data_IF_860333846826
#
_entry.id   IF_860333846826
#
_cell.length_a   1.000
_cell.length_b   1.000
_cell.length_c   1.000
_cell.angle_alpha   90.00
_cell.angle_beta   90.00
_cell.angle_gamma   90.00
#
_symmetry.space_group_name_H-M   'P 1'
#
loop_
_entity.id
_entity.type
_entity.pdbx_description
1 polymer ?
#
# COMPACT_ATOMS: atom_id res chain seq x y z
N UNK A 1 7.42 -10.50 -6.21
CA UNK A 1 7.01 -10.87 -4.88
C UNK A 1 7.32 -11.34 -3.92
N UNK A 2 7.10 -10.43 -2.77
CA UNK A 2 8.25 -11.18 -1.57
C UNK A 2 8.72 -12.54 -1.05
N UNK A 3 10.18 -12.42 -1.34
CA UNK A 3 10.11 -13.75 -0.77
C UNK A 3 10.54 -14.03 0.54
N UNK A 4 10.67 -13.68 1.39
CA UNK A 4 10.81 -13.36 2.65
C UNK A 4 9.60 -12.29 3.37
N UNK A 5 8.95 -13.34 4.43
CA UNK A 5 8.14 -11.61 5.73
C UNK A 5 9.63 -10.85 6.15
N UNK A 6 9.20 -9.75 6.16
CA UNK A 6 10.38 -8.76 7.20
C UNK A 6 10.52 -9.58 8.68
N UNK A 7 11.11 -9.99 8.90
CA UNK A 7 11.32 -10.58 10.48
C UNK A 7 12.71 -9.78 11.31
N UNK A 8 14.10 -9.07 10.85
CA UNK A 8 14.85 -9.01 11.46
C UNK A 8 14.37 -7.55 11.55
N UNK A 9 15.29 -6.59 13.10
CA UNK A 9 14.78 -5.08 13.07
C UNK A 9 15.69 -4.31 12.31
N UNK A 10 16.15 -4.55 11.11
CA UNK A 10 17.01 -4.15 10.13
C UNK A 10 16.30 -3.69 9.05
N UNK A 11 15.63 -4.99 8.76
CA UNK A 11 14.81 -4.87 7.65
C UNK A 11 13.91 -4.14 6.59
N UNK A 12 14.24 -3.51 5.27
CA UNK A 12 13.76 -2.42 4.64
C UNK A 12 12.92 -2.74 4.77
N UNK A 13 11.82 -1.98 5.11
CA UNK A 13 10.07 -1.44 5.01
C UNK A 13 10.29 -0.57 3.87
N UNK A 14 9.37 -0.92 2.88
CA UNK A 14 8.64 0.16 1.67
C UNK A 14 7.39 0.45 1.84
N UNK A 15 7.15 1.69 1.42
CA UNK A 15 5.51 1.90 1.43
C UNK A 15 4.84 0.95 0.49
N UNK A 16 3.35 0.90 0.72
CA UNK A 16 2.69 -0.04 -0.35
C UNK A 16 2.33 0.87 -1.40
N UNK A 17 2.88 0.72 -2.53
CA UNK A 17 2.79 1.52 -3.65
C UNK A 17 1.20 1.91 -4.32
N UNK A 18 0.20 1.98 -3.55
CA UNK A 18 -0.64 2.45 -3.39
C UNK A 18 -1.67 4.09 -2.71
N UNK A 19 -2.26 4.25 -3.47
CA UNK A 19 -2.73 5.69 -3.07
C UNK A 19 -3.48 5.70 -1.60
N UNK A 20 -4.32 6.54 -0.85
CA UNK A 20 -5.08 6.49 0.24
C UNK A 20 -4.43 5.73 1.85
N UNK A 21 -2.99 5.39 1.62
CA UNK A 21 -2.15 4.69 2.60
C UNK A 21 -1.11 5.57 3.37
N UNK A 22 -1.27 5.97 4.47
CA UNK A 22 -0.02 6.89 5.57
C UNK A 22 1.15 6.24 4.82
N UNK A 23 1.96 7.53 5.54
CA UNK A 23 3.21 6.74 5.68
C UNK A 23 3.67 5.68 6.63
N UNK A 24 2.54 5.51 7.80
CA UNK A 24 2.48 4.45 8.52
C UNK A 24 1.64 3.40 8.40
N UNK A 25 1.60 3.33 7.54
CA UNK A 25 0.53 1.86 6.61
C UNK A 25 -1.16 1.65 7.12
N UNK A 26 -1.57 2.94 7.60
CA UNK A 26 -3.05 3.25 7.85
C UNK A 26 -3.66 3.37 6.64
N UNK A 27 -4.90 3.00 6.22
CA UNK A 27 -5.31 3.33 5.17
C UNK A 27 -6.49 4.67 5.69
N UNK A 28 -6.39 5.81 4.96
CA UNK A 28 -7.58 6.50 5.49
C UNK A 28 -9.29 6.02 4.97
N UNK A 29 -9.73 5.87 5.69
CA UNK A 29 -10.74 5.76 5.58
C UNK A 29 -12.39 6.53 5.21
N UNK A 30 -12.10 7.47 6.11
CA UNK A 30 -12.87 8.52 5.87
C UNK A 30 -14.10 8.25 6.72
N UNK A 31 -15.12 8.25 5.87
CA UNK A 31 -16.69 7.84 6.40
C UNK A 31 -16.75 6.52 6.02
N UNK A 32 -16.18 5.71 5.06
CA UNK A 32 -15.95 4.66 4.46
C UNK A 32 -16.29 3.31 5.46
N UNK A 33 -17.72 2.49 5.85
CA UNK A 33 -18.08 1.46 6.75
C UNK A 33 -16.99 0.33 6.04
N UNK A 34 -15.72 0.15 6.25
CA UNK A 34 -15.01 -1.10 7.17
C UNK A 34 -15.19 -1.94 7.17
N UNK A 35 -15.71 -3.25 7.15
CA UNK A 35 -16.06 -4.07 8.26
C UNK A 35 -15.05 -4.60 9.19
N UNK A 36 -15.75 -5.50 10.01
CA UNK A 36 -14.80 -5.92 10.91
C UNK A 36 -13.88 -6.67 10.62
N UNK A 37 -12.75 -6.65 10.98
CA UNK A 37 -11.13 -7.37 10.13
C UNK A 37 -12.05 -9.14 10.86
N UNK A 38 -12.32 -9.40 9.60
CA UNK A 38 -12.33 -11.52 9.41
C UNK A 38 -12.06 -11.87 8.40
N UNK A 39 -11.76 -12.96 8.05
CA UNK A 39 -11.09 -13.82 6.74
C UNK A 39 -12.37 -13.89 6.13
N UNK A 40 -13.40 -13.73 6.83
CA UNK A 40 -14.09 -13.61 5.74
C UNK A 40 -14.74 -12.06 4.74
N UNK A 41 -14.24 -10.79 5.32
CA UNK A 41 -14.68 -9.91 5.52
C UNK A 41 -13.38 -9.26 4.55
N UNK A 42 -12.84 -10.18 3.92
CA UNK A 42 -11.17 -9.37 3.92
C UNK A 42 -11.59 -8.91 1.92
N UNK A 43 -12.42 -9.83 1.15
CA UNK A 43 -12.40 -9.47 -0.20
C UNK A 43 -13.41 -8.06 -0.35
N UNK A 44 -14.64 -7.97 0.79
CA UNK A 44 -15.31 -6.94 0.93
C UNK A 44 -14.83 -5.71 1.43
N UNK A 45 -13.35 -5.51 2.11
CA UNK A 45 -12.87 -4.56 2.94
C UNK A 45 -11.75 -4.31 1.18
N UNK A 46 -11.29 -5.17 0.11
CA UNK A 46 -10.62 -4.93 -0.54
C UNK A 46 -11.22 -4.48 -1.60
N UNK A 47 -12.55 -4.49 -2.03
CA UNK A 47 -13.68 -3.82 -2.73
C UNK A 47 -13.49 -2.40 -2.11
N UNK A 48 -14.20 -2.28 -0.85
CA UNK A 48 -14.12 -0.63 -0.56
C UNK A 48 -12.74 -0.56 -0.56
N UNK A 49 -11.68 -0.56 -0.26
CA UNK A 49 -10.15 -0.17 -0.27
C UNK A 49 -10.22 0.33 -1.85
N UNK A 50 -10.26 -0.28 -3.22
CA UNK A 50 -10.09 0.01 -3.97
C UNK A 50 -11.40 0.63 -4.93
N UNK A 51 -12.24 0.63 -4.63
CA UNK A 51 -13.57 1.29 -5.25
C UNK A 51 -14.55 1.92 -4.09
N UNK A 52 -14.85 1.40 -2.58
CA UNK A 52 -15.61 2.57 -1.95
C UNK A 52 -15.04 3.67 -1.44
N UNK A 53 -13.49 3.40 -0.95
CA UNK A 53 -13.00 4.30 -0.07
C UNK A 53 -12.10 5.49 -0.92
N UNK A 54 -12.76 5.83 -1.78
CA UNK A 54 -12.28 6.51 -2.91
C UNK A 54 -11.31 6.73 -3.59
N UNK A 55 -10.26 5.43 -3.20
CA UNK A 55 -8.83 4.93 -3.74
C UNK A 55 -8.46 6.26 -4.80
N UNK A 56 -8.15 7.37 -4.26
CA UNK A 56 -8.15 8.64 -5.53
C UNK A 56 -6.78 8.96 -5.45
N UNK A 57 -6.72 10.41 -5.75
CA UNK A 57 -5.08 11.24 -5.42
C UNK A 57 -4.75 11.45 -4.30
N UNK A 58 -5.79 11.44 -3.12
CA UNK A 58 -5.18 11.45 -1.99
C UNK A 58 -3.96 10.58 -1.61
N UNK A 59 -3.15 10.85 -1.00
CA UNK A 59 -1.36 10.49 -0.45
C UNK A 59 -1.19 9.68 -1.52
N UNK A 60 -0.69 9.81 -2.95
CA UNK A 60 -0.77 9.32 -3.94
C UNK A 60 0.58 9.44 -4.74
N UNK A 61 0.69 10.71 -3.78
CA UNK A 61 2.75 11.10 -4.11
C UNK A 61 3.70 10.17 -2.94
N UNK A 62 4.86 10.14 -3.96
CA UNK A 62 5.72 9.44 -3.09
C UNK A 62 5.98 7.64 -2.68
N UNK A 63 4.80 7.28 -3.83
CA UNK A 63 4.61 5.62 -3.49
C UNK A 63 4.91 4.78 -4.44
N UNK A 64 5.77 5.75 -5.07
CA UNK A 64 6.72 4.86 -6.74
C UNK A 64 7.86 5.57 -6.98
N UNK A 65 8.98 5.23 -7.74
CA UNK A 65 9.84 5.60 -8.50
C UNK A 65 9.38 6.61 -9.91
N UNK A 66 8.58 5.29 -10.77
CA UNK A 66 8.34 6.05 -12.14
C UNK A 66 7.56 7.34 -12.03
N UNK A 67 6.56 7.30 -11.15
CA UNK A 67 5.16 8.39 -11.02
C UNK A 67 5.49 8.59 -9.31
N UNK A 68 6.19 9.86 -9.08
CA UNK A 68 6.52 10.21 -8.12
C UNK A 68 5.46 11.34 -7.46
N UNK A 69 4.82 11.67 -8.29
CA UNK A 69 3.51 12.44 -8.24
C UNK A 69 2.16 12.16 -8.05
N UNK A 70 2.32 10.67 -8.44
CA UNK A 70 0.94 9.73 -8.77
C UNK A 70 0.82 8.64 -8.81
N UNK A 71 0.66 7.63 -8.15
CA UNK A 71 1.01 5.86 -8.52
C UNK A 71 -0.12 5.75 -8.92
N UNK A 72 -1.08 5.96 -8.86
CA UNK A 72 -2.43 5.58 -10.18
C UNK A 72 -1.92 5.45 -11.32
N UNK A 73 -0.69 6.26 -12.11
CA UNK A 73 0.19 5.94 -13.16
C UNK A 73 0.41 4.66 -13.48
N UNK A 74 1.33 4.25 -12.19
CA UNK A 74 2.06 2.73 -12.57
C UNK A 74 0.78 1.99 -12.32
N UNK A 75 -0.08 2.25 -11.76
CA UNK A 75 -1.13 0.61 -11.53
C UNK A 75 -2.03 1.03 -13.10
N UNK A 76 -2.04 1.91 -13.51
CA UNK A 76 -2.66 1.58 -14.92
C UNK A 76 -1.75 1.06 -15.87
N UNK A 77 -0.40 1.00 -16.13
CA UNK A 77 0.73 0.25 -16.55
C UNK A 77 1.00 -1.10 -16.28
N UNK A 78 0.51 -1.57 -15.13
CA UNK A 78 0.67 -2.99 -14.05
C UNK A 78 -0.42 -3.53 -14.87
N UNK A 79 -1.55 -3.56 -15.07
CA UNK A 79 -2.87 -3.79 -15.83
C UNK A 79 -2.87 -4.37 -16.55
N UNK A 80 -2.81 -5.89 -16.16
CA UNK A 80 -2.31 -7.59 -17.14
C UNK A 80 -1.27 -7.75 -16.89
N UNK A 81 -0.40 -6.66 -16.27
CA UNK A 81 0.43 -7.74 -15.25
C UNK A 81 1.15 -8.81 -14.88
N UNK A 82 1.48 -9.92 -14.57
CA UNK A 82 1.47 -11.06 -13.59
C UNK A 82 2.56 -10.43 -12.42
N UNK A 83 3.39 -9.74 -12.72
CA UNK A 83 4.44 -8.94 -11.81
C UNK A 83 4.95 -7.59 -11.35
N UNK A 84 4.72 -7.34 -9.85
CA UNK A 84 5.00 -5.85 -9.90
C UNK A 84 6.35 -6.16 -9.70
N UNK A 85 7.27 -4.68 -10.23
CA UNK A 85 8.40 -4.12 -10.33
C UNK A 85 9.15 -4.23 -9.27
N UNK A 86 9.76 -4.64 -8.76
CA UNK A 86 10.65 -4.34 -7.18
C UNK A 86 11.62 -3.22 -7.50
N UNK A 87 11.76 -2.78 -8.67
CA UNK A 87 12.33 -1.27 -9.18
C UNK A 87 11.60 0.19 -8.46
N UNK A 88 10.46 -0.21 -8.75
CA UNK A 88 9.33 0.76 -8.20
C UNK A 88 9.30 1.19 -6.64
N UNK A 89 9.84 -0.10 -5.68
CA UNK A 89 9.53 0.33 -4.37
C UNK A 89 10.57 1.59 -3.82
N UNK A 90 9.60 2.32 -3.33
CA UNK A 90 10.03 3.73 -2.62
C UNK A 90 10.07 2.81 -0.70
N UNK A 91 11.52 3.37 -0.17
CA UNK A 91 11.75 2.76 0.95
C UNK A 91 11.34 3.94 2.29
N UNK A 92 10.78 2.82 3.19
CA UNK A 92 10.11 3.99 4.25
C UNK A 92 11.39 4.40 5.41
N UNK A 93 11.48 5.48 6.04
CA UNK A 93 12.51 5.45 6.89
C UNK A 93 12.10 4.48 8.14
N UNK A 94 11.03 4.03 8.61
CA UNK A 94 10.80 3.39 9.37
C UNK A 94 11.42 2.20 9.42
N UNK A 95 11.95 1.79 10.30
CA UNK A 95 12.12 0.07 10.95
C UNK A 95 11.00 -0.78 11.64
N UNK A 96 10.95 -1.66 11.09
CA UNK A 96 10.40 -2.96 11.30
C UNK A 96 10.74 -3.24 13.38
N UNK A 97 11.70 -2.96 13.78
CA UNK A 97 11.28 -2.53 15.15
C UNK A 97 10.70 -1.78 15.63
N UNK A 98 10.55 -0.14 15.19
CA UNK A 98 9.34 1.09 15.37
C UNK A 98 7.84 0.60 15.80
N UNK A 99 7.63 -0.72 14.86
CA UNK A 99 6.31 -1.23 14.66
C UNK A 99 6.12 -2.36 15.70
N UNK A 100 7.11 -2.60 16.62
CA UNK A 100 6.83 -4.05 17.51
C UNK A 100 6.84 -4.05 18.85
N UNK A 101 7.45 -1.98 18.82
CA UNK A 101 7.45 -1.75 20.36
C UNK A 101 6.07 -1.22 20.70
#
# INVERSE_FOLDING_TARGET
>A
AVKKRPSGEDDRLYHVPCPNVHTTGGICQGNAPFPDCSPQAIQAALQLFMEGSLFNADLSRGKCRSYPDDVRQLWAELDGRKRFPLSELVSTSTRLQALLS
#
